data_IF_029673761670
#
_entry.id   IF_029673761670
#
_cell.length_a   1.000
_cell.length_b   1.000
_cell.length_c   1.000
_cell.angle_alpha   90.00
_cell.angle_beta   90.00
_cell.angle_gamma   90.00
#
_symmetry.space_group_name_H-M   'P 1'
#
loop_
_entity.id
_entity.type
_entity.pdbx_description
1 polymer ?
#
# COMPACT_ATOMS: atom_id res chain seq x y z
N UNK A 1 -19.64 -2.04 9.11
CA UNK A 1 -20.20 -1.86 7.61
C UNK A 1 -19.49 -3.63 7.42
N UNK A 2 -18.81 -4.37 7.44
CA UNK A 2 -18.37 -5.64 6.89
C UNK A 2 -18.92 -6.65 7.82
N UNK A 3 -19.48 -6.22 9.00
CA UNK A 3 -19.98 -7.42 10.31
C UNK A 3 -21.09 -8.52 9.39
N UNK A 4 -22.10 -8.45 8.84
CA UNK A 4 -23.22 -8.78 8.78
C UNK A 4 -23.40 -8.58 7.28
N UNK A 5 -23.59 -9.89 7.07
CA UNK A 5 -24.04 -10.59 5.18
C UNK A 5 -25.14 -9.22 5.18
N UNK A 6 -25.91 -8.68 5.41
CA UNK A 6 -26.64 -7.90 5.13
C UNK A 6 -25.95 -6.41 4.68
N UNK A 7 -25.27 -5.97 5.77
CA UNK A 7 -24.60 -5.06 5.76
C UNK A 7 -23.46 -4.86 4.73
N UNK A 8 -23.05 -6.21 4.18
CA UNK A 8 -22.18 -6.30 3.23
C UNK A 8 -22.40 -5.97 1.78
N UNK A 9 -24.30 -6.78 1.77
CA UNK A 9 -24.70 -6.75 0.58
C UNK A 9 -24.82 -5.45 -0.05
N UNK A 10 -25.51 -4.56 0.56
CA UNK A 10 -26.02 -3.12 0.30
C UNK A 10 -24.89 -2.18 0.54
N UNK A 11 -23.47 -3.00 1.27
CA UNK A 11 -22.26 -1.67 0.34
C UNK A 11 -21.52 -2.11 -0.62
N UNK A 12 -21.77 -3.64 -1.03
CA UNK A 12 -21.36 -4.08 -2.01
C UNK A 12 -22.58 -3.38 -3.70
N UNK A 13 -23.73 -3.49 -3.01
CA UNK A 13 -24.66 -2.81 -3.94
C UNK A 13 -24.78 -1.16 -4.25
N UNK A 14 -23.93 -0.87 -3.16
CA UNK A 14 -24.07 0.72 -3.29
C UNK A 14 -22.30 1.37 -4.14
N UNK A 15 -21.18 0.39 -3.77
CA UNK A 15 -20.13 0.22 -4.63
C UNK A 15 -20.56 0.13 -6.31
N UNK A 16 -21.25 -1.07 -6.80
CA UNK A 16 -22.17 -1.07 -8.03
C UNK A 16 -22.31 0.08 -8.58
N UNK A 17 -23.21 0.76 -7.45
CA UNK A 17 -24.01 2.12 -8.02
C UNK A 17 -23.30 3.44 -8.48
N UNK A 18 -22.46 3.16 -7.78
CA UNK A 18 -21.33 4.32 -7.65
C UNK A 18 -20.30 3.90 -9.14
N UNK A 19 -20.06 2.90 -9.59
CA UNK A 19 -18.93 2.53 -10.23
C UNK A 19 -19.51 3.07 -11.21
N UNK A 20 -21.30 2.53 -11.46
CA UNK A 20 -21.62 3.05 -12.90
C UNK A 20 -22.02 4.57 -13.06
N UNK A 21 -22.36 5.23 -11.87
CA UNK A 21 -22.60 6.39 -11.53
C UNK A 21 -21.58 7.41 -12.11
N UNK A 22 -20.15 6.54 -11.90
CA UNK A 22 -19.02 7.65 -12.63
C UNK A 22 -18.39 7.42 -13.43
N UNK A 23 -18.86 6.06 -14.21
CA UNK A 23 -18.18 5.22 -15.22
C UNK A 23 -16.52 4.98 -14.91
N UNK A 24 -16.50 4.06 -13.70
CA UNK A 24 -15.20 3.74 -13.40
C UNK A 24 -14.87 2.02 -13.25
N UNK A 25 -13.75 1.87 -13.55
CA UNK A 25 -13.38 0.23 -14.28
C UNK A 25 -13.41 -0.52 -13.23
N UNK A 26 -13.32 0.23 -11.68
CA UNK A 26 -13.06 -0.31 -10.44
C UNK A 26 -13.23 0.26 -9.07
N UNK A 27 -12.74 -0.34 -7.93
CA UNK A 27 -12.43 -0.35 -6.84
C UNK A 27 -11.22 -0.51 -5.89
N UNK A 28 -11.05 0.41 -5.30
CA UNK A 28 -9.93 0.24 -4.71
C UNK A 28 -10.62 -0.14 -3.14
N UNK A 29 -10.26 -1.10 -1.75
CA UNK A 29 -10.43 -1.16 -0.89
C UNK A 29 -9.08 -0.56 0.41
N UNK A 30 -9.48 0.47 0.88
CA UNK A 30 -8.55 0.36 1.71
C UNK A 30 -8.91 0.59 3.57
N UNK A 31 -8.62 -0.45 4.01
CA UNK A 31 -9.43 -1.28 4.64
C UNK A 31 -8.24 -0.97 6.15
N UNK A 32 -7.94 -0.46 6.79
CA UNK A 32 -6.71 -0.06 7.96
C UNK A 32 -7.49 0.13 9.85
N UNK A 33 -6.81 -1.19 10.04
CA UNK A 33 -6.66 -2.53 9.69
C UNK A 33 -7.71 -3.57 10.16
N UNK A 34 -8.33 -4.23 10.10
CA UNK A 34 -9.27 -5.14 10.18
C UNK A 34 -8.40 -6.11 11.61
N UNK A 35 -8.72 -6.41 12.76
CA UNK A 35 -8.42 -6.47 14.34
C UNK A 35 -7.39 -6.13 14.86
N UNK A 36 -6.84 -4.77 14.37
CA UNK A 36 -6.20 -3.88 14.77
C UNK A 36 -6.59 -3.44 16.54
N UNK A 37 -6.27 -4.02 17.60
CA UNK A 37 -7.01 -3.47 18.96
C UNK A 37 -6.96 -2.14 19.03
N UNK A 38 -5.53 -1.47 18.36
CA UNK A 38 -5.07 -0.31 19.06
C UNK A 38 -6.32 0.85 18.17
N UNK A 39 -6.96 0.49 17.15
CA UNK A 39 -8.36 1.34 16.19
C UNK A 39 -9.46 0.67 17.21
N UNK A 40 -9.44 -0.21 17.72
CA UNK A 40 -10.68 -0.69 18.30
C UNK A 40 -11.22 -1.45 17.32
N UNK A 41 -10.89 -2.23 16.73
CA UNK A 41 -11.17 -3.29 15.31
C UNK A 41 -11.57 -4.47 16.16
N UNK A 42 -12.41 -4.95 16.07
CA UNK A 42 -12.60 -6.62 16.35
C UNK A 42 -12.33 -7.59 15.94
N UNK A 43 -11.88 -8.93 16.09
CA UNK A 43 -11.32 -9.48 16.10
C UNK A 43 -12.00 -10.22 14.68
N UNK A 44 -13.47 -10.37 14.92
CA UNK A 44 -14.25 -10.17 14.14
C UNK A 44 -14.01 -10.07 12.43
N UNK A 45 -13.14 -8.68 12.29
CA UNK A 45 -13.08 -8.37 10.96
C UNK A 45 -12.00 -9.06 10.07
N UNK A 46 -11.43 -9.67 10.53
CA UNK A 46 -10.56 -10.77 9.54
C UNK A 46 -11.25 -11.80 8.82
N UNK A 47 -11.74 -12.72 9.47
CA UNK A 47 -13.00 -13.12 8.57
C UNK A 47 -14.31 -12.50 8.19
N UNK A 48 -14.52 -11.54 8.27
CA UNK A 48 -15.58 -10.65 7.75
C UNK A 48 -15.31 -9.75 6.83
N UNK A 49 -13.80 -9.62 6.35
CA UNK A 49 -13.07 -8.91 5.45
C UNK A 49 -13.00 -9.97 4.21
N UNK A 50 -12.60 -10.87 4.26
CA UNK A 50 -12.33 -12.09 3.80
C UNK A 50 -14.18 -12.32 2.91
N UNK A 51 -14.74 -12.40 3.68
CA UNK A 51 -15.96 -12.80 2.97
C UNK A 51 -16.75 -11.60 2.26
N UNK A 52 -16.54 -10.37 2.26
CA UNK A 52 -16.70 -9.05 2.13
C UNK A 52 -16.15 -9.06 0.67
N UNK A 53 -14.92 -9.14 0.42
CA UNK A 53 -13.92 -9.48 -1.09
C UNK A 53 -14.74 -11.24 -1.64
N UNK A 54 -15.05 -12.16 -1.16
CA UNK A 54 -15.41 -12.57 -1.94
C UNK A 54 -17.22 -12.84 -2.46
N UNK A 55 -17.94 -11.89 -1.58
CA UNK A 55 -18.87 -11.43 -1.95
C UNK A 55 -18.89 -10.17 -3.26
N UNK A 56 -18.34 -9.66 -2.85
CA UNK A 56 -17.95 -8.61 -4.03
C UNK A 56 -17.67 -9.14 -5.26
N UNK A 57 -16.32 -9.61 -5.26
CA UNK A 57 -16.40 -10.21 -6.60
C UNK A 57 -17.36 -11.52 -7.17
N UNK A 58 -18.59 -11.61 -6.66
CA UNK A 58 -19.70 -12.19 -6.92
C UNK A 58 -20.82 -11.46 -7.37
N UNK A 59 -20.75 -10.33 -6.91
CA UNK A 59 -22.02 -9.64 -6.84
C UNK A 59 -21.76 -8.32 -7.87
N UNK A 60 -20.31 -8.18 -8.04
CA UNK A 60 -19.78 -7.04 -9.16
C UNK A 60 -20.07 -7.74 -10.57
N UNK A 61 -20.19 -7.09 -12.02
CA UNK A 61 -19.79 -7.36 -13.12
C UNK A 61 -18.92 -7.91 -13.30
N UNK A 62 -18.61 -9.15 -14.16
CA UNK A 62 -17.39 -9.82 -14.25
C UNK A 62 -16.73 -8.70 -15.09
N UNK A 63 -15.55 -8.91 -14.87
CA UNK A 63 -14.29 -7.59 -15.34
C UNK A 63 -13.79 -6.40 -14.40
N UNK A 64 -15.13 -6.62 -13.23
CA UNK A 64 -14.91 -5.32 -12.55
C UNK A 64 -13.34 -5.20 -11.99
N UNK A 65 -12.19 -4.25 -11.98
CA UNK A 65 -11.36 -4.43 -11.09
C UNK A 65 -11.61 -4.53 -9.50
N UNK A 66 -11.22 -4.71 -8.43
CA UNK A 66 -11.05 -5.16 -7.39
C UNK A 66 -10.06 -5.37 -6.77
N UNK A 67 -9.17 -4.26 -5.33
CA UNK A 67 -8.02 -4.19 -5.11
C UNK A 67 -8.27 -3.90 -3.94
N UNK A 68 -6.91 -4.22 -3.16
CA UNK A 68 -7.03 -3.61 -1.74
C UNK A 68 -5.53 -3.05 -1.24
N UNK A 69 -5.71 -2.37 -0.73
CA UNK A 69 -4.00 -1.27 0.01
C UNK A 69 -3.82 -2.69 1.29
N UNK A 70 -2.82 -2.90 1.26
CA UNK A 70 -2.15 -4.05 2.28
C UNK A 70 -1.16 -3.63 3.13
N UNK A 71 -0.93 -3.71 4.69
CA UNK A 71 0.02 -3.18 5.18
C UNK A 71 1.41 -4.12 4.60
N UNK A 72 2.37 -3.07 4.92
CA UNK A 72 3.73 -4.02 4.63
C UNK A 72 4.56 -4.30 5.73
N UNK A 73 4.00 -4.30 7.31
CA UNK A 73 4.23 -4.87 8.68
C UNK A 73 3.40 -6.01 9.06
N UNK A 74 3.75 -6.97 9.57
CA UNK A 74 3.58 -8.34 9.95
C UNK A 74 2.32 -8.07 11.30
N UNK A 75 2.37 -6.74 12.15
CA UNK A 75 1.74 -6.66 12.64
C UNK A 75 0.28 -6.27 12.39
N UNK A 76 0.01 -5.37 11.34
CA UNK A 76 -1.25 -4.87 10.51
C UNK A 76 -1.62 -6.38 9.64
N UNK A 77 -0.86 -6.89 8.63
CA UNK A 77 -0.85 -7.94 8.12
C UNK A 77 -1.57 -9.13 8.24
N UNK A 78 -0.92 -9.71 10.05
CA UNK A 78 -1.83 -10.49 10.75
C UNK A 78 -3.15 -10.75 10.58
N UNK A 79 -3.80 -9.68 10.47
CA UNK A 79 -5.29 -9.24 10.41
C UNK A 79 -5.71 -9.70 8.66
N UNK A 80 -5.39 -9.65 8.13
CA UNK A 80 -5.64 -9.91 6.56
C UNK A 80 -5.43 -11.36 6.19
N UNK A 81 -6.74 -12.10 5.90
CA UNK A 81 -6.48 -13.39 5.44
C UNK A 81 -5.93 -13.20 3.88
N UNK A 82 -4.96 -12.79 3.81
CA UNK A 82 -4.54 -12.70 2.26
C UNK A 82 -4.23 -13.39 0.99
N UNK A 83 -4.33 -14.55 1.79
CA UNK A 83 -4.08 -15.73 0.60
C UNK A 83 -5.71 -16.27 0.48
N UNK A 84 -6.62 -16.05 1.16
CA UNK A 84 -8.09 -16.08 0.60
C UNK A 84 -8.25 -15.00 -0.18
N UNK A 85 -7.99 -13.28 0.55
CA UNK A 85 -8.10 -12.22 -0.39
C UNK A 85 -7.20 -12.26 -1.65
N UNK A 86 -6.58 -12.56 -1.55
CA UNK A 86 -6.04 -13.01 -3.04
C UNK A 86 -6.77 -13.45 -4.60
N UNK A 87 -7.60 -14.74 -3.83
CA UNK A 87 -8.38 -15.01 -5.18
C UNK A 87 -9.55 -14.36 -5.43
N UNK A 88 -10.02 -13.56 -4.61
CA UNK A 88 -11.14 -12.35 -5.15
C UNK A 88 -10.79 -11.18 -5.43
N UNK A 89 -9.50 -10.73 -5.44
CA UNK A 89 -9.23 -9.88 -6.18
C UNK A 89 -8.30 -9.90 -7.63
N UNK A 90 -8.31 -8.16 -7.90
CA UNK A 90 -7.57 -8.92 -9.08
C UNK A 90 -5.87 -8.19 -8.95
N UNK A 91 -5.80 -7.19 -7.78
CA UNK A 91 -4.38 -7.32 -7.05
C UNK A 91 -4.46 -6.69 -6.31
N UNK A 92 -3.29 -6.59 -5.30
CA UNK A 92 -2.96 -6.36 -3.45
C UNK A 92 -1.76 -4.83 -4.02
N UNK A 93 -2.15 -3.45 -3.07
CA UNK A 93 -1.37 -2.89 -3.51
C UNK A 93 -0.86 -2.77 -1.97
N UNK A 94 0.59 -3.52 -2.00
CA UNK A 94 1.74 -3.21 -0.63
C UNK A 94 1.92 -1.71 -0.47
N UNK A 95 1.48 -1.00 1.01
CA UNK A 95 1.56 0.11 1.56
C UNK A 95 3.19 0.12 1.86
N UNK A 96 4.01 0.26 1.09
CA UNK A 96 5.81 -0.23 1.44
C UNK A 96 5.80 1.27 2.18
N UNK A 97 5.66 2.01 2.99
CA UNK A 97 5.54 2.92 3.15
C UNK A 97 5.23 3.77 4.42
N UNK A 98 5.82 4.26 5.30
CA UNK A 98 5.61 4.41 6.86
C UNK A 98 5.83 2.88 7.91
N UNK A 99 6.95 2.35 7.28
CA UNK A 99 7.66 1.81 7.94
C UNK A 99 8.03 2.18 9.90
N UNK A 100 8.47 3.50 9.51
CA UNK A 100 9.08 3.86 10.60
C UNK A 100 8.46 5.70 10.61
N UNK A 101 8.52 6.41 11.93
CA UNK A 101 8.02 7.37 11.76
C UNK A 101 8.01 8.09 13.55
N UNK A 102 7.48 8.96 14.61
CA UNK A 102 7.86 9.19 15.37
C UNK A 102 7.78 8.65 16.84
N UNK A 103 6.64 7.58 16.17
CA UNK A 103 6.30 6.11 17.14
C UNK A 103 7.93 5.45 17.48
N UNK A 104 9.39 5.49 16.54
CA UNK A 104 10.13 4.68 17.08
C UNK A 104 10.29 5.55 18.09
N UNK A 105 10.78 6.58 18.64
CA UNK A 105 11.28 7.35 19.80
C UNK A 105 10.83 7.26 21.04
N UNK A 106 9.82 6.61 21.20
CA UNK A 106 9.26 5.66 22.36
C UNK A 106 9.08 4.62 22.70
N UNK A 107 10.58 3.64 21.85
CA UNK A 107 10.53 2.35 21.90
C UNK A 107 11.33 2.07 22.70
N UNK A 108 10.94 1.70 23.99
CA UNK A 108 11.89 0.86 25.31
C UNK A 108 12.96 0.51 24.93
N UNK A 109 14.29 0.82 25.29
CA UNK A 109 15.88 -0.35 24.78
C UNK A 109 15.79 0.27 23.65
N UNK A 110 15.47 1.07 23.05
CA UNK A 110 16.13 1.34 21.81
C UNK A 110 16.74 2.79 21.66
N UNK A 111 17.32 3.59 20.45
CA UNK A 111 17.61 5.03 20.99
C UNK A 111 16.60 5.56 20.54
N UNK A 112 16.66 6.81 20.93
CA UNK A 112 15.25 7.97 20.75
C UNK A 112 15.37 8.52 19.33
N UNK A 113 15.68 7.77 18.28
CA UNK A 113 15.68 8.27 17.07
C UNK A 113 14.76 7.42 15.95
N UNK A 114 14.02 8.32 14.59
CA UNK A 114 13.08 7.73 13.86
C UNK A 114 14.03 7.20 12.67
N UNK A 115 13.72 6.08 12.17
CA UNK A 115 14.28 5.51 10.94
C UNK A 115 13.56 6.07 9.87
N UNK A 116 14.33 6.17 8.23
CA UNK A 116 13.71 6.93 7.27
C UNK A 116 12.44 5.92 7.07
N UNK A 117 11.20 6.63 7.07
CA UNK A 117 9.55 6.29 6.79
C UNK A 117 9.55 4.74 5.44
N UNK A 118 10.67 4.83 4.55
CA UNK A 118 10.49 4.17 3.61
C UNK A 118 12.20 3.30 3.80
N UNK A 119 12.39 2.22 3.21
CA UNK A 119 13.50 1.31 3.29
C UNK A 119 13.27 0.25 2.39
N UNK A 120 14.55 -0.44 1.40
CA UNK A 120 14.28 -1.33 0.97
C UNK A 120 14.79 -2.60 1.63
N UNK A 121 15.42 -2.12 2.78
CA UNK A 121 15.25 -3.58 3.37
C UNK A 121 14.08 -3.90 4.38
N UNK A 122 13.08 -2.72 4.93
CA UNK A 122 12.09 -2.99 5.38
C UNK A 122 10.86 -3.67 4.07
N UNK A 123 11.11 -3.26 3.20
CA UNK A 123 10.56 -3.56 2.00
C UNK A 123 10.63 -4.85 1.84
N UNK A 124 12.00 -5.74 1.34
CA UNK A 124 12.44 -7.00 1.40
C UNK A 124 11.76 -7.85 2.42
N UNK A 125 11.59 -7.69 3.83
CA UNK A 125 11.46 -8.27 4.88
C UNK A 125 9.89 -7.85 4.78
N UNK A 126 8.95 -7.51 4.09
CA UNK A 126 7.24 -7.00 3.60
C UNK A 126 7.22 -8.51 2.45
N UNK A 127 7.95 -8.33 1.61
CA UNK A 127 7.85 -9.16 0.67
C UNK A 127 8.20 -10.83 1.06
N UNK A 128 9.01 -11.00 1.76
CA UNK A 128 9.13 -12.18 2.73
C UNK A 128 7.47 -12.26 2.86
N UNK A 129 6.78 -11.84 4.15
CA UNK A 129 5.70 -12.09 5.07
C UNK A 129 4.56 -11.86 3.63
N UNK A 130 4.75 -11.92 2.57
CA UNK A 130 3.54 -12.49 1.22
C UNK A 130 3.92 -13.68 0.51
N UNK A 131 4.98 -13.82 0.40
CA UNK A 131 5.54 -15.32 -0.38
C UNK A 131 5.19 -16.22 0.75
N UNK A 132 5.60 -15.96 2.07
CA UNK A 132 5.53 -16.94 2.90
C UNK A 132 3.92 -17.19 3.34
N UNK A 133 2.82 -16.54 3.04
CA UNK A 133 1.39 -16.72 3.03
C UNK A 133 1.06 -16.92 1.45
N UNK A 134 2.02 -17.47 0.91
CA UNK A 134 1.70 -18.37 -0.40
C UNK A 134 1.00 -17.71 -1.58
N UNK A 135 1.47 -15.83 -1.53
CA UNK A 135 0.85 -15.06 -2.55
C UNK A 135 1.93 -15.06 -3.40
N UNK A 136 1.73 -15.62 -4.86
CA UNK A 136 2.05 -15.54 -5.99
C UNK A 136 2.82 -14.58 -6.63
N UNK A 137 3.70 -13.90 -6.89
CA UNK A 137 4.39 -12.58 -7.02
C UNK A 137 4.73 -12.90 -8.27
N UNK A 138 4.28 -13.91 -8.92
CA UNK A 138 5.00 -13.86 -10.39
C UNK A 138 4.06 -13.04 -11.33
N UNK A 139 4.44 -12.68 -12.51
CA UNK A 139 3.89 -11.78 -13.41
C UNK A 139 3.30 -12.93 -14.37
N UNK A 140 1.56 -12.44 -14.83
CA UNK A 140 0.71 -13.16 -15.94
C UNK A 140 1.69 -12.14 -16.87
N UNK A 141 1.34 -13.32 -18.03
CA UNK A 141 2.09 -12.35 -19.31
C UNK A 141 1.41 -11.29 -20.08
N UNK A 142 0.62 -10.39 -19.39
CA UNK A 142 -0.63 -9.43 -19.83
C UNK A 142 -0.65 -8.01 -19.36
N UNK A 143 0.26 -7.38 -18.56
CA UNK A 143 -0.34 -6.28 -17.96
C UNK A 143 0.82 -5.28 -18.16
N UNK A 144 0.57 -5.20 -19.93
CA UNK A 144 1.21 -4.22 -20.45
C UNK A 144 0.71 -2.16 -20.07
N UNK A 145 0.33 -1.79 -19.07
CA UNK A 145 0.10 0.03 -19.13
C UNK A 145 0.48 0.50 -17.36
N UNK A 146 0.54 1.61 -17.30
CA UNK A 146 0.96 2.91 -16.38
C UNK A 146 0.47 4.00 -16.05
N UNK A 147 0.58 4.75 -15.40
CA UNK A 147 0.15 6.31 -14.32
C UNK A 147 0.70 6.91 -13.91
N UNK A 148 0.73 7.80 -14.38
CA UNK A 148 1.92 9.27 -13.46
C UNK A 148 1.33 10.76 -13.24
N UNK A 149 2.64 11.28 -12.53
CA UNK A 149 2.55 12.76 -13.01
C UNK A 149 4.23 12.39 -13.62
N UNK A 150 4.90 13.24 -14.46
CA UNK A 150 6.01 13.65 -15.58
C UNK A 150 7.32 14.18 -14.99
N UNK A 151 8.29 13.69 -14.79
CA UNK A 151 9.92 14.60 -14.26
C UNK A 151 9.62 15.79 -14.56
N UNK A 152 9.06 16.62 -16.28
CA UNK A 152 9.07 17.41 -16.70
C UNK A 152 8.10 18.53 -15.64
N UNK A 153 7.39 18.54 -14.94
CA UNK A 153 6.37 19.00 -14.21
C UNK A 153 7.36 19.65 -12.88
N UNK A 154 8.29 18.47 -12.35
CA UNK A 154 8.62 18.78 -11.25
C UNK A 154 10.32 19.63 -11.47
N UNK A 155 10.81 19.58 -12.59
CA UNK A 155 11.69 20.52 -12.90
C UNK A 155 11.54 21.43 -13.17
N UNK A 156 10.27 22.13 -13.68
CA UNK A 156 9.73 23.57 -13.97
C UNK A 156 9.23 23.86 -12.26
N UNK A 157 9.41 23.41 -11.18
CA UNK A 157 9.12 23.87 -9.67
C UNK A 157 10.78 24.21 -9.34
N UNK A 158 11.81 23.18 -9.20
CA UNK A 158 13.28 23.17 -9.06
C UNK A 158 14.08 24.28 -10.02
N UNK A 159 13.57 24.62 -11.11
CA UNK A 159 14.15 25.54 -12.03
C UNK A 159 13.28 26.81 -11.94
N UNK A 160 12.21 27.18 -11.33
CA UNK A 160 11.86 28.51 -10.81
C UNK A 160 12.12 28.75 -9.76
N UNK A 161 12.23 27.90 -8.72
CA UNK A 161 12.07 28.29 -7.42
C UNK A 161 13.69 27.87 -6.53
N UNK A 162 14.90 27.68 -7.07
CA UNK A 162 15.85 27.10 -7.12
C UNK A 162 16.18 26.55 -5.65
N UNK A 163 16.42 25.62 -6.06
CA UNK A 163 15.87 24.67 -4.86
C UNK A 163 17.16 23.15 -4.79
N UNK A 164 18.21 23.17 -3.89
CA UNK A 164 19.27 21.85 -4.29
C UNK A 164 18.87 20.65 -2.72
N UNK A 165 18.49 19.24 -3.47
CA UNK A 165 18.11 18.05 -2.84
C UNK A 165 19.49 17.32 -2.27
N UNK A 166 19.47 16.71 -1.24
CA UNK A 166 20.19 15.98 -0.85
C UNK A 166 19.52 14.16 -0.76
N UNK A 167 21.00 13.76 -1.33
CA UNK A 167 20.75 11.97 -0.84
C UNK A 167 21.23 11.13 0.42
N UNK A 168 20.27 10.27 0.62
CA UNK A 168 21.13 9.04 1.47
C UNK A 168 21.54 7.79 0.24
N UNK A 169 22.81 7.72 0.62
CA UNK A 169 22.88 6.67 -0.09
C UNK A 169 22.77 5.38 0.48
N UNK A 170 22.62 4.54 2.01
CA UNK A 170 22.57 4.11 2.57
C UNK A 170 20.91 3.83 2.31
N UNK A 171 19.98 4.23 2.43
CA UNK A 171 18.51 4.64 2.70
C UNK A 171 18.06 4.54 1.15
N UNK A 172 18.77 4.77 0.18
CA UNK A 172 17.72 5.54 -1.28
C UNK A 172 17.33 6.46 -0.68
N UNK A 173 16.86 7.11 0.23
CA UNK A 173 15.80 8.07 0.63
C UNK A 173 16.20 9.62 0.60
N UNK A 174 15.85 10.36 0.20
CA UNK A 174 16.45 12.01 0.42
C UNK A 174 15.67 12.35 1.87
N UNK A 175 16.26 12.97 2.68
CA UNK A 175 16.14 13.59 3.91
C UNK A 175 16.50 15.26 3.74
N UNK A 176 15.68 15.83 4.65
CA UNK A 176 16.85 17.56 5.25
C UNK A 176 15.77 17.14 6.17
N UNK A 177 16.69 18.57 7.28
CA UNK A 177 16.17 19.22 8.57
C UNK A 177 15.27 20.39 7.97
N UNK A 178 14.18 20.37 8.43
CA UNK A 178 13.47 22.12 8.36
C UNK A 178 13.75 23.12 8.54
N UNK A 179 13.65 24.58 8.56
CA UNK A 179 13.82 26.09 9.84
C UNK A 179 14.06 25.40 10.87
N UNK A 180 12.71 24.31 11.44
CA UNK A 180 12.72 24.31 12.62
C UNK A 180 13.40 23.40 13.38
N UNK A 181 14.10 22.10 12.21
CA UNK A 181 14.59 21.30 13.11
C UNK A 181 13.80 20.38 12.54
N UNK A 182 12.63 20.11 11.85
CA UNK A 182 12.53 18.63 12.15
C UNK A 182 12.58 17.73 10.67
N UNK A 183 13.12 16.42 10.68
CA UNK A 183 13.52 15.61 9.30
C UNK A 183 12.25 15.28 8.82
N UNK A 184 12.36 15.89 7.34
CA UNK A 184 11.35 15.26 6.52
C UNK A 184 12.60 14.15 5.67
N UNK A 185 11.66 13.16 5.22
CA UNK A 185 12.08 12.18 4.35
C UNK A 185 11.10 11.99 3.12
N UNK A 186 12.03 11.98 2.13
CA UNK A 186 10.98 11.95 0.48
C UNK A 186 11.62 11.24 -0.07
N UNK A 187 10.69 10.64 -1.38
CA UNK A 187 10.96 10.62 -2.42
C UNK A 187 11.21 11.04 -3.85
N UNK A 188 12.45 10.97 -4.67
CA UNK A 188 12.90 11.50 -5.69
C UNK A 188 13.24 10.07 -6.95
N UNK A 189 13.31 10.68 -8.42
CA UNK A 189 13.37 9.81 -9.89
C UNK A 189 14.51 8.98 -9.21
N UNK A 190 15.47 9.15 -8.50
CA UNK A 190 16.73 8.41 -8.48
C UNK A 190 16.42 7.59 -7.28
N UNK A 191 15.43 7.39 -6.22
CA UNK A 191 15.29 6.60 -5.10
C UNK A 191 14.51 5.21 -6.18
N UNK A 192 14.18 5.49 -7.59
CA UNK A 192 13.74 4.42 -7.89
C UNK A 192 13.64 3.45 -8.51
N UNK A 193 15.57 2.71 -7.77
CA UNK A 193 15.67 1.44 -7.34
C UNK A 193 14.42 0.67 -6.99
N UNK A 194 13.60 0.70 -6.50
CA UNK A 194 12.68 0.12 -5.90
C UNK A 194 11.58 -0.03 -7.10
N UNK A 195 11.25 0.56 -8.42
CA UNK A 195 10.66 -0.21 -9.25
C UNK A 195 11.54 -1.08 -9.74
N UNK A 196 12.95 -0.74 -10.11
CA UNK A 196 13.69 -2.43 -10.61
C UNK A 196 13.33 -3.47 -9.25
N UNK A 197 13.54 -2.87 -8.25
CA UNK A 197 13.69 -4.40 -7.23
C UNK A 197 11.72 -4.74 -7.45
N UNK A 198 11.09 -4.19 -7.62
CA UNK A 198 9.77 -4.28 -7.71
C UNK A 198 9.93 -5.27 -8.93
N UNK A 199 10.42 -4.70 -10.21
CA UNK A 199 11.12 -6.43 -11.51
C UNK A 199 11.47 -6.98 -11.24
N UNK A 200 12.34 -6.83 -10.36
CA UNK A 200 13.50 -8.07 -9.88
C UNK A 200 12.36 -9.26 -9.30
N UNK A 201 11.76 -8.75 -7.97
CA UNK A 201 10.94 -9.60 -7.18
C UNK A 201 9.55 -9.83 -8.26
N UNK A 202 9.53 -9.38 -9.48
CA UNK A 202 8.22 -10.24 -10.35
C UNK A 202 7.16 -9.37 -9.93
N UNK A 203 6.74 -8.64 -8.88
CA UNK A 203 5.65 -7.43 -8.76
C UNK A 203 4.96 -7.20 -9.58
N UNK A 204 3.28 -7.06 -9.72
CA UNK A 204 2.48 -6.74 -10.72
C UNK A 204 2.86 -5.86 -11.29
N UNK A 205 3.47 -4.21 -10.53
CA UNK A 205 3.74 -3.47 -10.59
C UNK A 205 4.16 -2.58 -9.40
N UNK A 206 4.13 -1.22 -9.69
CA UNK A 206 4.09 -0.27 -8.47
C UNK A 206 3.53 0.72 -8.31
N UNK A 207 2.78 1.09 -6.82
CA UNK A 207 1.93 1.94 -6.84
C UNK A 207 2.36 3.28 -5.70
N UNK A 208 2.07 4.35 -5.83
CA UNK A 208 2.62 5.37 -5.43
C UNK A 208 1.20 6.14 -4.62
N UNK A 209 1.43 6.60 -3.51
CA UNK A 209 0.46 7.35 -2.41
C UNK A 209 0.66 8.46 -2.54
#
# INVERSE_FOLDING_TARGET
MIEHPTSRGIFISSIAAFLVSYGLDGIDIDFEYPGAIERNAPATDTPNLTAFFSEMKGELPAGTIISIATPAGYWFLKGFEINKIAKSVTYMNMMSYDYHGQWDTNVTGQAPVTNPHTSILDMKDSVLLYTRAGIDLSTGPCTLASGYMVDFEVFDIIINQDISPVLDNTSQTYWLDDINGDLLTFDLSDTWQLIDFAGQSCFGGTFIW
#
